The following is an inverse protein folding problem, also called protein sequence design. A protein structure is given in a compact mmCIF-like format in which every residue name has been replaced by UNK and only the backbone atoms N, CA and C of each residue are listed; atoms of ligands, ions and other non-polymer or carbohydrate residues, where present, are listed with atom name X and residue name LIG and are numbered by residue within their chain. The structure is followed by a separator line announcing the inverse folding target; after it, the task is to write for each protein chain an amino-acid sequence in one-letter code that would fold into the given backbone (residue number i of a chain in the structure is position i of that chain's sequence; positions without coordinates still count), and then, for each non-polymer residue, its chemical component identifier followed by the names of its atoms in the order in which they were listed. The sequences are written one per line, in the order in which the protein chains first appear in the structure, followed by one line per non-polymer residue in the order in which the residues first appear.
data_IF_486181351963
#
_entry.id   IF_486181351963
#
_cell.length_a   1.000
_cell.length_b   1.000
_cell.length_c   1.000
_cell.angle_alpha   90.00
_cell.angle_beta   90.00
_cell.angle_gamma   90.00
#
_symmetry.space_group_name_H-M   'P 1'
#
loop_
_entity.id
_entity.type
_entity.pdbx_description
1 polymer ?
#
# COMPACT_ATOMS: atom_id res chain seq x y z
N UNK A 1 14.22 -12.24 1.65
CA UNK A 1 14.51 -13.77 1.37
C UNK A 1 12.98 -14.16 1.95
N UNK A 2 11.96 -13.23 2.47
CA UNK A 2 10.39 -13.37 1.98
C UNK A 2 9.14 -12.64 1.26
N UNK A 3 10.21 -12.32 0.39
CA UNK A 3 9.18 -11.30 -0.44
C UNK A 3 9.26 -12.27 -1.87
N UNK A 4 7.82 -12.35 -2.05
CA UNK A 4 7.53 -13.21 -3.63
C UNK A 4 7.36 -14.81 -3.09
N UNK A 5 7.03 -15.03 -1.54
CA UNK A 5 6.74 -16.57 -1.02
C UNK A 5 5.29 -16.05 -1.03
N UNK A 6 4.35 -15.33 -1.15
CA UNK A 6 2.57 -15.46 -1.05
C UNK A 6 2.50 -15.06 0.45
N UNK A 7 3.71 -14.66 1.28
CA UNK A 7 3.43 -14.18 2.57
C UNK A 7 2.52 -13.14 2.80
N UNK A 8 2.70 -11.94 1.93
CA UNK A 8 2.30 -11.03 1.79
C UNK A 8 0.61 -11.43 1.36
N UNK A 9 0.27 -12.19 0.53
CA UNK A 9 -1.51 -12.96 0.29
C UNK A 9 -1.91 -13.43 1.80
N UNK A 10 -1.32 -13.65 2.86
CA UNK A 10 -1.79 -14.28 3.80
C UNK A 10 -2.07 -13.09 5.18
N UNK A 11 -1.05 -12.05 4.39
CA UNK A 11 -1.17 -10.81 5.55
C UNK A 11 -2.69 -9.98 5.32
N UNK A 12 -2.46 -10.02 3.74
CA UNK A 12 -3.62 -9.25 3.23
C UNK A 12 -4.88 -10.06 3.78
N UNK A 13 -5.41 -11.20 3.82
CA UNK A 13 -6.45 -12.07 3.88
C UNK A 13 -6.70 -11.60 5.25
N UNK A 14 -6.09 -11.44 6.22
CA UNK A 14 -6.32 -11.06 7.72
C UNK A 14 -6.35 -9.93 7.81
N UNK A 15 -6.03 -8.99 7.17
CA UNK A 15 -6.15 -7.67 7.13
C UNK A 15 -7.93 -7.10 6.53
N UNK A 16 -8.12 -8.05 5.38
CA UNK A 16 -9.26 -7.97 4.91
C UNK A 16 -10.50 -8.27 6.19
N UNK A 17 -10.43 -9.67 6.12
CA UNK A 17 -11.41 -9.98 7.71
C UNK A 17 -11.23 -9.19 8.82
N UNK A 18 -10.17 -8.48 9.35
CA UNK A 18 -10.46 -7.78 10.49
C UNK A 18 -11.06 -6.54 10.12
N UNK A 19 -11.03 -6.15 8.75
CA UNK A 19 -11.35 -4.72 8.41
C UNK A 19 -12.75 -4.63 8.04
N UNK A 20 -13.30 -5.75 7.58
CA UNK A 20 -15.12 -6.00 7.40
C UNK A 20 -15.61 -6.24 8.45
N UNK A 21 -14.93 -7.18 9.64
CA UNK A 21 -15.80 -7.29 11.14
C UNK A 21 -15.76 -5.71 11.77
N UNK A 22 -14.67 -5.28 11.05
CA UNK A 22 -14.37 -3.87 11.95
C UNK A 22 -15.42 -2.36 11.01
N UNK A 23 -16.36 -3.09 9.74
CA UNK A 23 -16.68 -1.79 8.82
C UNK A 23 -15.96 -0.88 8.18
N UNK A 24 -14.77 -0.99 8.23
CA UNK A 24 -13.34 -0.42 7.58
C UNK A 24 -13.71 0.23 5.81
N UNK A 25 -14.20 0.67 5.66
CA UNK A 25 -14.25 1.18 3.99
C UNK A 25 -12.89 1.61 3.24
N UNK A 26 -12.95 2.62 3.98
CA UNK A 26 -11.32 3.66 3.21
C UNK A 26 -10.54 2.78 4.25
N UNK A 27 -9.60 2.89 3.81
CA UNK A 27 -8.08 2.56 4.03
C UNK A 27 -6.79 3.31 3.32
N UNK A 28 -6.28 4.31 4.05
CA UNK A 28 -5.72 5.44 3.95
C UNK A 28 -4.25 5.46 4.32
N UNK A 29 -3.54 4.92 3.04
CA UNK A 29 -1.57 4.95 3.62
C UNK A 29 -1.24 6.14 3.16
N UNK A 30 0.24 6.06 3.51
CA UNK A 30 0.95 7.05 3.88
C UNK A 30 1.52 7.14 2.48
N UNK A 31 2.05 8.33 2.12
CA UNK A 31 2.86 8.64 1.30
C UNK A 31 4.08 7.88 0.48
N UNK A 32 3.83 6.77 -0.49
CA UNK A 32 4.83 6.00 -0.80
C UNK A 32 5.78 6.60 -2.08
N UNK A 33 7.00 6.29 -2.75
CA UNK A 33 7.75 6.37 -3.82
C UNK A 33 7.10 6.15 -4.46
N UNK A 34 7.14 7.49 -5.83
CA UNK A 34 6.11 6.90 -7.23
C UNK A 34 7.34 5.99 -7.74
N UNK A 35 8.84 5.57 -7.59
CA UNK A 35 9.41 5.26 -8.62
C UNK A 35 9.80 3.47 -7.95
N UNK A 36 9.01 2.68 -6.32
CA UNK A 36 8.57 1.67 -6.48
C UNK A 36 7.39 1.27 -7.12
N UNK A 37 7.85 0.44 -8.01
CA UNK A 37 6.79 0.12 -9.08
C UNK A 37 6.48 -1.97 -8.35
N UNK A 38 6.81 -2.08 -7.54
CA UNK A 38 6.79 -3.22 -6.68
C UNK A 38 5.07 -3.31 -6.36
N UNK A 39 5.73 -1.98 -5.31
CA UNK A 39 3.89 -1.44 -4.62
C UNK A 39 2.83 -1.17 -5.36
N UNK A 40 3.48 -0.02 -6.49
CA UNK A 40 2.28 -0.07 -7.25
C UNK A 40 1.44 -1.31 -8.03
N UNK A 41 2.10 -2.43 -8.65
CA UNK A 41 2.04 -3.45 -8.92
C UNK A 41 0.84 -4.58 -8.09
N UNK A 42 1.24 -4.66 -6.46
CA UNK A 42 0.41 -5.38 -5.29
C UNK A 42 -0.97 -4.42 -5.12
N UNK A 43 -0.82 -3.28 -5.53
CA UNK A 43 -2.27 -2.51 -5.02
C UNK A 43 -2.96 -2.63 -6.74
N UNK A 44 -2.83 -2.75 -7.84
CA UNK A 44 -2.90 -2.92 -8.78
C UNK A 44 -4.49 -3.33 -8.99
N UNK A 45 -4.73 -4.20 -8.04
CA UNK A 45 -6.00 -5.41 -8.03
C UNK A 45 -6.90 -4.94 -6.92
N UNK A 46 -6.44 -3.34 -6.45
CA UNK A 46 -7.64 -2.91 -5.18
C UNK A 46 -8.13 -1.33 -5.25
N UNK A 47 -8.03 -1.07 -7.31
CA UNK A 47 -8.09 0.03 -7.49
C UNK A 47 -8.01 1.20 -6.54
N UNK A 48 -6.73 1.60 -6.54
CA UNK A 48 -6.17 2.98 -5.16
C UNK A 48 -6.23 4.06 -5.75
N UNK A 49 -7.13 4.78 -5.48
CA UNK A 49 -7.24 6.04 -5.51
C UNK A 49 -6.30 6.94 -5.12
N UNK A 50 -5.68 7.77 -6.01
CA UNK A 50 -4.76 8.82 -5.44
C UNK A 50 -5.59 10.26 -5.19
N UNK A 51 -5.39 10.78 -3.62
CA UNK A 51 -5.85 11.41 -3.40
C UNK A 51 -5.16 12.80 -2.91
N UNK A 52 -3.76 12.43 -2.71
CA UNK A 52 -2.78 13.63 -2.53
C UNK A 52 -1.57 13.05 -3.42
N UNK A 53 -0.60 13.57 -4.03
CA UNK A 53 0.82 13.78 -3.96
C UNK A 53 1.77 14.84 -3.08
N UNK A 54 2.69 14.31 -2.91
CA UNK A 54 3.81 15.32 -2.48
C UNK A 54 5.34 15.12 -2.60
N UNK A 55 5.92 15.65 -2.57
CA UNK A 55 7.27 15.83 -2.72
C UNK A 55 8.17 16.50 -1.80
N UNK A 56 9.43 15.73 -1.36
CA UNK A 56 10.49 16.06 -0.51
C UNK A 56 11.60 16.61 -0.91
N UNK A 57 11.86 17.76 -0.63
CA UNK A 57 12.94 18.57 -1.37
C UNK A 57 14.02 18.97 -0.47
N UNK A 58 15.47 18.29 -0.66
CA UNK A 58 16.81 18.25 -0.01
C UNK A 58 17.30 19.35 -0.41
N UNK A 59 17.76 20.36 -0.08
CA UNK A 59 19.25 21.42 0.01
C UNK A 59 20.28 20.67 0.48
N UNK A 60 21.55 20.41 -0.56
CA UNK A 60 23.24 19.92 0.05
C UNK A 60 23.72 21.30 0.12
N UNK A 61 24.07 21.49 1.14
CA UNK A 61 24.39 22.79 1.68
C UNK A 61 26.40 22.60 1.34
#
# INVERSE_FOLDING_TARGET
EYQNKGVTAIIFDEYFKTFSEKGIINCIRTPELEENHAIHNLWKNFDPRIHCKRKTFMKML
#
